data_IF_727000641884
#
_entry.id   IF_727000641884
#
_cell.length_a   1.000
_cell.length_b   1.000
_cell.length_c   1.000
_cell.angle_alpha   90.00
_cell.angle_beta   90.00
_cell.angle_gamma   90.00
#
_symmetry.space_group_name_H-M   'P 1'
#
loop_
_entity.id
_entity.type
_entity.pdbx_description
1 polymer ?
#
# COMPACT_ATOMS: atom_id res chain seq x y z
N UNK A 1 -32.47 1.62 16.39
CA UNK A 1 -30.85 1.70 16.82
C UNK A 1 -30.30 0.34 16.12
N UNK A 2 -29.57 0.64 14.50
CA UNK A 2 -28.11 1.20 14.21
C UNK A 2 -28.36 1.65 13.02
N UNK A 3 -27.99 3.50 12.74
CA UNK A 3 -27.11 3.79 12.22
C UNK A 3 -27.26 3.40 10.52
N UNK A 4 -28.24 3.88 10.12
CA UNK A 4 -27.91 4.25 8.44
C UNK A 4 -26.60 4.77 8.09
N UNK A 5 -25.90 3.90 7.69
CA UNK A 5 -24.65 4.24 6.90
C UNK A 5 -25.29 4.89 5.23
N UNK A 6 -24.89 6.02 5.11
CA UNK A 6 -25.36 7.02 4.23
C UNK A 6 -24.00 6.98 3.37
N UNK A 7 -23.63 5.36 2.35
CA UNK A 7 -22.81 5.73 1.75
C UNK A 7 -23.04 6.94 0.79
N UNK A 8 -22.64 7.95 1.05
CA UNK A 8 -21.96 9.13 0.17
C UNK A 8 -22.19 8.38 -1.34
N UNK A 9 -22.79 8.61 -2.17
CA UNK A 9 -22.15 8.80 -3.60
C UNK A 9 -20.93 9.18 -3.83
N UNK A 10 -19.84 8.37 -4.48
CA UNK A 10 -18.53 9.10 -4.51
C UNK A 10 -18.64 9.11 -5.91
N UNK A 11 -19.93 10.36 -6.24
CA UNK A 11 -20.14 11.19 -7.17
C UNK A 11 -18.71 11.85 -7.81
N UNK A 12 -18.25 11.22 -9.03
CA UNK A 12 -16.91 11.36 -9.78
C UNK A 12 -17.24 12.87 -10.08
N UNK A 13 -16.57 13.79 -9.19
CA UNK A 13 -16.43 15.39 -9.62
C UNK A 13 -15.48 15.76 -10.71
N UNK A 14 -16.57 15.72 -11.30
CA UNK A 14 -15.98 16.05 -13.25
C UNK A 14 -15.73 17.03 -13.29
N UNK A 15 -14.47 17.84 -13.64
CA UNK A 15 -14.01 18.89 -13.42
C UNK A 15 -14.59 19.69 -14.64
N UNK A 16 -15.38 20.72 -14.24
CA UNK A 16 -16.13 21.59 -14.88
C UNK A 16 -14.83 22.65 -15.57
N UNK A 17 -14.81 22.78 -16.84
CA UNK A 17 -13.66 23.11 -17.58
C UNK A 17 -13.30 24.40 -17.38
N UNK A 18 -11.79 24.87 -17.22
CA UNK A 18 -10.96 25.65 -17.38
C UNK A 18 -10.06 25.45 -17.90
N UNK A 19 -10.30 25.02 -19.17
CA UNK A 19 -8.54 24.35 -20.37
C UNK A 19 -8.10 26.34 -20.35
N UNK A 20 -6.76 25.76 -20.15
CA UNK A 20 -5.62 26.54 -20.30
C UNK A 20 -4.38 25.32 -20.86
N UNK A 21 -4.80 24.77 -22.10
CA UNK A 21 -3.99 23.86 -23.11
C UNK A 21 -3.14 24.43 -23.60
N UNK A 22 -1.71 24.49 -22.34
CA UNK A 22 -0.40 24.36 -23.19
C UNK A 22 -0.02 23.26 -23.23
N UNK A 23 -0.33 22.45 -24.50
CA UNK A 23 -0.23 21.24 -25.39
C UNK A 23 1.70 21.35 -25.06
N UNK A 24 2.12 20.17 -24.58
CA UNK A 24 3.61 20.01 -24.56
C UNK A 24 3.74 18.19 -25.24
N UNK A 25 3.49 18.29 -26.80
CA UNK A 25 3.79 16.75 -27.23
C UNK A 25 5.07 16.26 -26.85
N UNK A 26 6.13 16.83 -26.04
CA UNK A 26 7.11 16.06 -25.67
C UNK A 26 6.87 15.15 -24.13
N UNK A 27 6.12 16.01 -23.73
CA UNK A 27 5.59 15.67 -22.51
C UNK A 27 4.96 13.96 -21.75
N UNK A 28 3.94 13.95 -22.72
CA UNK A 28 3.26 12.03 -22.58
C UNK A 28 4.86 10.79 -22.80
N UNK A 29 5.41 10.93 -23.72
CA UNK A 29 6.10 9.83 -23.77
C UNK A 29 7.25 9.64 -22.07
N UNK A 30 7.33 10.99 -22.00
CA UNK A 30 8.37 11.33 -20.55
C UNK A 30 7.60 11.41 -19.71
N UNK A 31 5.82 11.61 -19.14
CA UNK A 31 5.21 11.21 -18.39
C UNK A 31 4.80 8.98 -18.46
N UNK A 32 4.60 8.51 -19.38
CA UNK A 32 4.74 7.12 -19.34
C UNK A 32 5.73 6.66 -19.21
N UNK A 33 7.12 7.05 -19.10
CA UNK A 33 8.78 6.48 -18.95
C UNK A 33 8.75 7.10 -17.90
N UNK A 34 8.29 8.28 -17.17
CA UNK A 34 8.43 8.74 -15.56
C UNK A 34 7.31 7.94 -15.06
N UNK A 35 5.99 7.55 -15.32
CA UNK A 35 5.09 6.65 -14.26
C UNK A 35 5.72 5.26 -14.49
N UNK A 36 6.26 4.92 -15.78
CA UNK A 36 6.97 3.32 -15.62
C UNK A 36 8.11 3.21 -14.31
N UNK A 37 8.97 4.45 -14.66
CA UNK A 37 10.28 4.54 -13.83
C UNK A 37 10.37 5.12 -12.38
N UNK A 38 9.07 5.09 -11.96
CA UNK A 38 9.02 6.26 -11.01
C UNK A 38 8.01 5.27 -9.90
N UNK A 39 6.85 4.58 -10.47
CA UNK A 39 6.78 3.13 -10.33
C UNK A 39 7.52 2.04 -9.89
N UNK A 40 8.39 1.70 -10.65
CA UNK A 40 8.75 0.26 -10.80
C UNK A 40 10.00 0.72 -9.71
N UNK A 41 10.99 1.84 -9.61
CA UNK A 41 12.08 2.80 -8.67
C UNK A 41 11.37 2.68 -7.29
N UNK A 42 10.02 3.09 -7.07
CA UNK A 42 9.31 2.99 -5.39
C UNK A 42 9.18 1.64 -5.19
N UNK A 43 8.33 1.32 -6.10
CA UNK A 43 8.17 -0.48 -6.39
C UNK A 43 9.55 -0.95 -5.82
N UNK A 44 10.43 -1.04 -6.17
CA UNK A 44 11.74 -1.59 -6.48
C UNK A 44 12.58 -1.19 -4.81
N UNK A 45 12.41 -0.19 -4.22
CA UNK A 45 12.88 0.16 -3.11
C UNK A 45 12.17 0.03 -2.35
N UNK A 46 10.63 -0.10 -2.38
CA UNK A 46 9.95 -0.56 -0.66
C UNK A 46 9.62 -1.87 -1.13
N UNK A 47 9.99 -2.99 -1.80
CA UNK A 47 10.30 -4.47 -2.22
C UNK A 47 11.65 -4.38 -1.50
N UNK A 48 12.59 -3.91 -1.79
CA UNK A 48 13.86 -4.22 -0.75
C UNK A 48 13.98 -3.94 0.09
N UNK A 49 13.15 -2.55 0.55
CA UNK A 49 13.07 -2.19 1.67
C UNK A 49 12.63 -3.57 2.86
N UNK A 50 10.52 -3.63 2.19
CA UNK A 50 10.17 -4.39 3.03
C UNK A 50 10.91 -5.96 3.14
N UNK A 51 11.44 -6.60 2.51
CA UNK A 51 12.01 -7.51 2.34
C UNK A 51 13.30 -7.49 3.94
N UNK A 52 14.16 -6.32 3.77
CA UNK A 52 14.84 -6.80 5.22
C UNK A 52 14.25 -6.37 6.12
N UNK A 53 13.53 -5.77 6.28
CA UNK A 53 12.30 -5.20 7.48
C UNK A 53 11.59 -6.66 8.13
N UNK A 54 11.01 -7.84 6.83
CA UNK A 54 10.24 -8.76 7.21
C UNK A 54 11.55 -10.02 7.35
N UNK A 55 12.51 -10.02 6.80
CA UNK A 55 13.37 -10.66 7.41
C UNK A 55 13.76 -10.28 9.02
N UNK A 56 14.39 -9.22 9.45
CA UNK A 56 14.30 -8.73 10.56
C UNK A 56 12.63 -9.51 11.68
N UNK A 57 11.74 -9.07 10.82
CA UNK A 57 10.57 -9.64 11.70
C UNK A 57 10.45 -11.17 11.80
N UNK A 58 10.46 -11.66 10.64
CA UNK A 58 10.96 -13.13 11.28
C UNK A 58 11.56 -13.85 12.26
N UNK A 59 13.02 -13.13 12.27
CA UNK A 59 13.65 -13.64 12.62
C UNK A 59 13.99 -13.06 14.29
N UNK A 60 12.96 -12.32 14.97
CA UNK A 60 13.02 -11.91 15.87
C UNK A 60 11.53 -12.62 15.92
N UNK A 61 10.62 -12.66 15.87
CA UNK A 61 9.11 -13.07 16.25
C UNK A 61 9.33 -14.59 16.50
N UNK A 62 10.48 -15.59 15.99
CA UNK A 62 10.74 -16.75 16.51
C UNK A 62 12.14 -16.64 17.60
N UNK A 63 12.21 -15.84 17.94
CA UNK A 63 13.26 -15.43 19.09
C UNK A 63 12.65 -15.63 20.29
N UNK A 64 13.40 -16.21 21.34
CA UNK A 64 13.05 -16.23 23.20
C UNK A 64 12.60 -15.39 23.75
N UNK A 65 12.78 -14.50 23.46
CA UNK A 65 12.42 -12.85 24.00
C UNK A 65 10.66 -12.09 23.55
N UNK A 66 9.48 -12.97 23.58
CA UNK A 66 8.26 -12.32 22.89
C UNK A 66 7.40 -10.51 23.29
N UNK A 67 8.57 -9.98 24.39
CA UNK A 67 7.87 -8.95 25.62
C UNK A 67 8.62 -7.85 25.45
N UNK A 68 10.20 -8.04 24.82
CA UNK A 68 10.65 -7.03 24.44
C UNK A 68 10.29 -6.38 22.99
N UNK A 69 10.03 -7.48 22.07
CA UNK A 69 9.90 -7.59 20.64
C UNK A 69 8.64 -6.67 19.92
N UNK A 70 7.34 -6.62 20.60
CA UNK A 70 6.42 -5.87 20.16
C UNK A 70 6.41 -4.78 20.07
N UNK A 71 7.00 -3.96 20.64
CA UNK A 71 7.44 -2.45 20.76
C UNK A 71 7.80 -1.95 19.51
N UNK A 72 9.41 -2.85 19.75
CA UNK A 72 10.30 -2.35 17.92
C UNK A 72 9.22 -2.83 16.61
N UNK A 73 8.32 -3.94 16.75
CA UNK A 73 7.32 -4.57 15.74
C UNK A 73 6.51 -3.42 15.20
N UNK A 74 5.81 -2.87 15.97
CA UNK A 74 4.95 -1.02 16.04
C UNK A 74 5.67 0.00 15.73
N UNK A 75 6.82 -0.16 15.81
CA UNK A 75 7.73 1.10 15.37
C UNK A 75 7.69 0.90 13.66
N UNK A 76 8.10 -0.09 13.48
CA UNK A 76 8.61 -0.72 12.18
C UNK A 76 6.94 -0.81 11.27
N UNK A 77 6.01 -1.25 12.07
CA UNK A 77 4.32 -0.93 11.30
C UNK A 77 4.11 0.29 10.71
N UNK A 78 4.78 1.72 11.84
CA UNK A 78 4.44 2.73 11.52
C UNK A 78 4.98 3.10 10.51
N UNK A 79 6.14 2.92 10.42
CA UNK A 79 7.32 3.57 9.02
C UNK A 79 6.97 2.95 7.83
N UNK A 80 6.33 2.29 7.88
CA UNK A 80 5.54 0.84 6.71
C UNK A 80 4.12 1.56 6.25
N UNK A 81 3.20 1.68 7.15
CA UNK A 81 2.25 3.05 6.82
C UNK A 81 2.52 4.21 6.67
N UNK A 82 3.44 4.96 7.15
CA UNK A 82 4.35 6.18 6.19
C UNK A 82 4.43 6.06 5.13
N UNK A 83 5.20 5.54 4.78
CA UNK A 83 6.11 5.23 3.03
C UNK A 83 4.75 4.62 1.95
N UNK A 84 3.78 3.87 3.10
CA UNK A 84 2.64 3.29 1.55
C UNK A 84 1.78 4.32 1.38
N UNK A 85 1.52 5.37 2.59
CA UNK A 85 0.65 6.54 2.28
C UNK A 85 1.06 7.37 1.19
N UNK A 86 2.69 7.57 1.22
CA UNK A 86 3.71 8.80 0.97
C UNK A 86 3.09 7.89 -0.49
N UNK A 87 3.54 6.68 -0.74
CA UNK A 87 3.50 6.31 -2.45
C UNK A 87 2.12 6.25 -2.86
N UNK A 88 1.50 6.07 -2.22
CA UNK A 88 -0.34 6.23 -2.37
C UNK A 88 -0.43 7.71 -3.11
N UNK A 89 0.00 8.53 -2.33
CA UNK A 89 -0.12 10.31 -3.10
C UNK A 89 0.18 10.24 -4.07
N UNK A 90 0.99 9.90 -4.47
CA UNK A 90 2.24 10.16 -5.25
C UNK A 90 1.70 9.49 -6.40
N UNK A 91 1.54 8.42 -6.32
CA UNK A 91 0.51 7.52 -7.71
C UNK A 91 -0.64 7.98 -8.25
N UNK A 92 -1.74 8.98 -6.88
CA UNK A 92 -2.45 9.64 -7.18
C UNK A 92 -2.59 10.90 -7.87
N UNK A 93 -1.16 11.29 -7.76
CA UNK A 93 -0.98 12.98 -8.52
C UNK A 93 -0.78 12.82 -10.06
N UNK A 94 0.06 11.74 -10.49
CA UNK A 94 0.60 10.99 -11.72
C UNK A 94 -0.70 10.55 -12.71
N UNK A 95 -1.59 9.66 -11.73
CA UNK A 95 -2.61 9.27 -12.60
C UNK A 95 -3.83 10.48 -12.86
N UNK A 96 -3.87 11.69 -12.03
CA UNK A 96 -4.52 12.72 -12.00
C UNK A 96 -4.08 13.69 -13.31
N UNK A 97 -2.68 13.60 -13.05
CA UNK A 97 -2.15 14.05 -14.29
C UNK A 97 -2.15 13.69 -15.53
N UNK A 98 -2.54 12.41 -15.80
CA UNK A 98 -2.65 11.34 -17.16
C UNK A 98 -4.17 11.37 -17.45
N UNK A 99 -5.24 12.28 -17.36
CA UNK A 99 -6.81 12.40 -17.04
C UNK A 99 -7.57 10.74 -17.10
N UNK A 100 -6.58 9.47 -16.24
CA UNK A 100 -7.31 8.50 -15.61
C UNK A 100 -7.93 8.47 -14.76
N UNK A 101 -9.49 8.38 -14.82
CA UNK A 101 -10.53 8.91 -13.29
C UNK A 101 -10.50 7.66 -12.69
N UNK A 102 -9.88 5.95 -13.03
CA UNK A 102 -9.53 4.88 -12.55
C UNK A 102 -8.72 4.52 -10.84
N UNK A 103 -8.43 5.53 -10.52
CA UNK A 103 -7.34 6.00 -9.41
C UNK A 103 -7.58 5.06 -8.47
N UNK A 104 -8.88 4.87 -7.81
CA UNK A 104 -8.72 4.60 -6.53
C UNK A 104 -8.44 2.42 -6.71
N UNK A 105 -8.51 1.91 -7.05
CA UNK A 105 -8.60 0.42 -7.20
C UNK A 105 -6.73 0.65 -7.60
N UNK A 106 -6.09 1.00 -7.68
CA UNK A 106 -5.14 0.93 -8.26
C UNK A 106 -4.11 1.47 -7.29
N UNK A 107 -4.18 2.57 -6.23
CA UNK A 107 -3.33 3.07 -5.37
C UNK A 107 -3.63 1.81 -3.88
N UNK A 108 -5.09 1.33 -3.96
CA UNK A 108 -5.42 0.03 -3.03
C UNK A 108 -4.59 -0.98 -3.38
N UNK A 109 -4.56 -1.73 -4.21
CA UNK A 109 -3.61 -3.07 -5.42
C UNK A 109 -2.58 -2.89 -5.21
N UNK A 110 -1.69 -1.41 -5.13
CA UNK A 110 -0.16 -1.04 -5.19
C UNK A 110 0.41 -1.80 -3.59
N UNK A 111 -0.53 -0.84 -2.21
CA UNK A 111 0.00 -0.83 -1.30
C UNK A 111 -0.35 -2.37 -0.70
N UNK A 112 -1.69 -3.14 -1.06
CA UNK A 112 -2.35 -4.00 -0.86
C UNK A 112 -1.46 -5.18 -1.04
N UNK A 113 -0.90 -5.99 -2.12
CA UNK A 113 0.14 -6.03 -2.54
C UNK A 113 1.34 -6.66 -1.74
N UNK A 114 1.42 -6.11 -0.96
CA UNK A 114 2.80 -5.88 0.15
C UNK A 114 2.15 -7.11 1.12
N UNK A 115 0.78 -7.23 1.36
CA UNK A 115 0.45 -8.64 2.08
C UNK A 115 0.86 -9.98 1.78
N UNK A 116 0.35 -9.80 0.16
CA UNK A 116 0.91 -10.96 -0.54
C UNK A 116 2.16 -11.52 -0.62
N UNK A 117 3.30 -10.21 -0.38
CA UNK A 117 4.89 -10.89 -0.47
C UNK A 117 4.97 -11.52 0.69
N UNK A 118 4.27 -10.51 2.13
CA UNK A 118 4.44 -11.39 3.27
C UNK A 118 3.83 -12.69 3.23
N UNK A 119 3.23 -13.41 2.55
CA UNK A 119 2.49 -14.67 2.62
C UNK A 119 3.06 -15.37 1.71
N UNK A 120 3.77 -14.97 0.62
CA UNK A 120 4.67 -15.74 -0.20
C UNK A 120 6.34 -15.79 0.53
N UNK A 121 6.56 -14.98 1.34
CA UNK A 121 7.69 -15.55 2.00
C UNK A 121 7.52 -15.94 3.35
N UNK A 122 6.31 -16.05 4.16
CA UNK A 122 6.04 -17.26 4.93
C UNK A 122 6.04 -18.58 4.46
N UNK A 123 5.69 -19.15 3.54
CA UNK A 123 5.94 -20.30 2.45
C UNK A 123 7.20 -20.71 2.09
N UNK A 124 8.21 -19.32 1.52
CA UNK A 124 9.68 -19.52 1.75
C UNK A 124 10.44 -20.21 3.06
N UNK A 125 10.24 -19.20 4.13
CA UNK A 125 10.31 -19.38 5.15
C UNK A 125 10.48 -21.06 5.70
N UNK A 126 9.22 -21.23 5.59
CA UNK A 126 8.32 -22.86 5.95
C UNK A 126 9.44 -23.86 5.19
N UNK A 127 9.44 -23.68 3.92
CA UNK A 127 10.28 -24.68 3.11
C UNK A 127 11.68 -24.53 3.35
N UNK A 128 12.36 -23.38 3.73
CA UNK A 128 13.95 -23.28 3.82
C UNK A 128 14.67 -23.55 5.20
N UNK A 129 13.78 -23.51 6.10
CA UNK A 129 13.91 -23.55 7.20
C UNK A 129 13.22 -24.38 8.76
N UNK A 130 12.06 -24.59 8.06
CA UNK A 130 11.46 -25.68 8.81
C UNK A 130 11.51 -26.82 9.27
N UNK A 131 12.73 -27.07 10.24
CA UNK A 131 13.01 -28.50 10.48
C UNK A 131 11.44 -29.48 11.20
N UNK A 132 10.87 -28.58 11.09
CA UNK A 132 9.14 -29.05 11.95
C UNK A 132 8.29 -29.95 10.83
N UNK A 133 8.38 -31.46 11.44
CA UNK A 133 7.71 -32.68 10.89
C UNK A 133 6.29 -32.59 11.96
N UNK A 134 5.01 -31.77 11.43
CA UNK A 134 4.01 -32.33 12.24
C UNK A 134 2.85 -31.62 11.22
N UNK A 135 1.72 -31.82 10.70
CA UNK A 135 0.36 -31.52 9.89
C UNK A 135 -0.18 -30.51 11.08
N UNK A 136 -0.55 -30.88 12.15
CA UNK A 136 -1.11 -30.05 12.99
C UNK A 136 0.00 -28.60 13.32
N UNK A 137 0.80 -28.87 13.35
CA UNK A 137 2.40 -27.36 13.74
C UNK A 137 2.08 -26.44 12.23
N UNK A 138 1.88 -27.32 11.01
CA UNK A 138 2.39 -26.65 9.87
C UNK A 138 1.23 -25.96 9.21
N UNK A 139 -0.25 -26.68 9.92
CA UNK A 139 -1.45 -25.78 9.88
C UNK A 139 -1.68 -24.73 10.21
N UNK A 140 -1.12 -24.94 11.94
CA UNK A 140 -1.03 -23.23 12.70
C UNK A 140 -0.28 -22.43 12.17
N UNK A 141 0.98 -22.60 11.63
CA UNK A 141 1.91 -22.04 11.00
C UNK A 141 1.19 -21.25 9.91
N UNK A 142 0.76 -21.95 8.87
CA UNK A 142 -0.03 -21.76 7.97
C UNK A 142 -1.19 -20.30 8.11
N UNK A 143 -1.94 -20.99 8.75
CA UNK A 143 -3.16 -20.09 9.25
C UNK A 143 -2.45 -19.02 10.04
N UNK A 144 -1.66 -18.28 11.10
CA UNK A 144 -1.29 -17.63 11.23
C UNK A 144 -0.70 -16.68 10.26
N UNK A 145 -0.22 -17.07 9.67
CA UNK A 145 0.48 -16.39 8.56
C UNK A 145 0.13 -15.91 7.62
N UNK A 146 -0.94 -16.53 7.18
CA UNK A 146 -2.67 -16.27 6.42
C UNK A 146 -3.50 -14.87 6.74
N UNK A 147 -3.31 -15.31 7.74
CA UNK A 147 -4.36 -14.38 8.49
C UNK A 147 -3.95 -12.87 8.97
N UNK A 148 -2.43 -12.75 9.32
CA UNK A 148 -1.66 -11.82 9.98
C UNK A 148 -1.70 -10.84 8.13
N UNK A 149 -0.90 -11.81 7.34
CA UNK A 149 -0.86 -11.00 5.80
C UNK A 149 -2.47 -10.70 5.46
N UNK A 150 -3.52 -11.15 5.56
CA UNK A 150 -4.79 -10.18 5.01
C UNK A 150 -5.14 -9.37 6.33
N UNK A 151 -5.02 -9.15 7.10
CA UNK A 151 -4.85 -7.67 8.26
C UNK A 151 -4.03 -6.62 7.44
N UNK A 152 -2.55 -7.10 7.34
CA UNK A 152 -2.10 -6.09 7.30
C UNK A 152 -2.17 -6.08 5.63
N UNK A 153 -2.47 -6.29 4.78
CA UNK A 153 -3.22 -6.15 3.54
C UNK A 153 -4.44 -5.03 3.13
N UNK A 154 -5.60 -5.20 4.51
CA UNK A 154 -6.41 -4.76 4.42
C UNK A 154 -6.10 -2.94 5.23
N UNK A 155 -5.16 -3.37 6.43
CA UNK A 155 -4.76 -2.12 6.83
C UNK A 155 -3.94 -1.16 5.99
N UNK A 156 -3.02 -2.01 5.03
CA UNK A 156 -2.10 -0.65 4.65
C UNK A 156 -3.08 -0.29 3.44
N UNK A 157 -4.15 -0.82 2.84
CA UNK A 157 -4.82 -1.12 1.54
C UNK A 157 -6.09 0.69 2.36
N UNK A 158 -6.33 0.29 3.04
CA UNK A 158 -7.36 1.53 3.94
C UNK A 158 -6.53 2.61 3.91
N UNK A 159 -5.87 2.46 4.62
CA UNK A 159 -4.48 3.46 5.29
C UNK A 159 -4.34 4.53 3.81
N UNK A 160 -3.90 3.97 2.82
CA UNK A 160 -3.39 4.35 1.64
C UNK A 160 -4.51 4.88 1.42
N UNK A 161 -5.72 4.64 0.54
CA UNK A 161 -7.30 4.93 0.24
C UNK A 161 -7.09 6.48 1.16
N UNK A 162 -7.42 6.30 2.14
CA UNK A 162 -8.00 7.24 2.72
C UNK A 162 -7.02 8.70 2.78
N UNK A 163 -5.45 8.34 2.68
CA UNK A 163 -4.62 9.44 2.27
C UNK A 163 -4.84 9.61 1.02
N UNK A 164 -4.84 9.17 -0.34
CA UNK A 164 -5.31 9.74 -1.63
C UNK A 164 -6.69 10.45 -1.77
N UNK A 165 -7.83 10.19 -0.73
CA UNK A 165 -8.96 11.10 -0.75
C UNK A 165 -8.74 12.23 -0.11
N UNK A 166 -8.17 12.18 0.73
CA UNK A 166 -7.73 13.45 1.61
C UNK A 166 -6.94 14.38 1.36
N UNK A 167 -6.29 13.81 0.09
CA UNK A 167 -4.81 14.36 -0.35
C UNK A 167 -5.93 15.10 -2.06
N UNK A 168 -7.11 14.56 -2.73
CA UNK A 168 -7.61 15.21 -3.82
C UNK A 168 -8.60 15.93 -2.93
N UNK A 169 -9.40 15.94 -1.79
CA UNK A 169 -9.96 16.60 -1.58
C UNK A 169 -9.63 18.08 -1.02
N UNK A 170 -7.99 17.81 -0.94
CA UNK A 170 -7.50 19.22 -0.26
C UNK A 170 -7.01 20.15 -1.88
N UNK A 171 -6.74 19.32 -3.01
CA UNK A 171 -6.64 19.89 -4.10
C UNK A 171 -7.89 20.85 -4.99
N UNK A 172 -9.27 19.85 -4.69
CA UNK A 172 -10.42 20.60 -5.03
C UNK A 172 -10.67 21.77 -4.24
N UNK A 173 -10.48 21.62 -3.39
CA UNK A 173 -10.85 22.83 -2.41
C UNK A 173 -9.96 23.98 -2.35
N UNK A 174 -8.84 24.15 -2.40
CA UNK A 174 -7.89 24.93 -2.95
C UNK A 174 -8.34 25.59 -4.80
N UNK A 175 -8.19 24.68 -5.47
CA UNK A 175 -8.48 25.54 -7.02
C UNK A 175 -10.01 25.62 -6.88
N UNK A 176 -10.53 26.14 -5.95
CA UNK A 176 -12.83 26.49 -5.74
C UNK A 176 -12.33 28.12 -5.05
N UNK A 177 -10.97 28.09 -4.12
CA UNK A 177 -10.95 29.53 -3.47
C UNK A 177 -10.67 30.39 -4.27
N UNK A 178 -9.76 29.92 -5.49
CA UNK A 178 -9.22 30.82 -7.13
C UNK A 178 -10.02 30.87 -7.54
#
# INVERSE_FOLDING_TARGET
MLTHIRLHPINIIKPTKKKKTVTYPFRNSVQINLKCVCVRTCTAIFVRAGLIELYYIFATAWGREHYTLYGILLCVFAILLSVGACISVALTYFLLSGEDYRWWWRSVLSTGSTGIFIFVYSLFYYHNRSNMSGLVQSVEFFGYSLLTAFVFSLMLGTVSFWASLAFIRYIYRSLKMD
#
